data_IF_173423317783
#
_entry.id   IF_173423317783
#
_cell.length_a   1.000
_cell.length_b   1.000
_cell.length_c   1.000
_cell.angle_alpha   90.00
_cell.angle_beta   90.00
_cell.angle_gamma   90.00
#
_symmetry.space_group_name_H-M   'P 1'
#
loop_
_entity.id
_entity.type
_entity.pdbx_description
1 polymer ?
#
# COMPACT_ATOMS: atom_id res chain seq x y z
N UNK A 1 -3.87 -6.65 14.42
CA UNK A 1 -3.70 -5.41 13.37
C UNK A 1 -4.69 -4.98 12.22
N UNK A 2 -5.90 -4.71 13.14
CA UNK A 2 -7.08 -4.11 12.01
C UNK A 2 -6.16 -3.43 10.87
N UNK A 3 -6.55 -3.31 9.31
CA UNK A 3 -6.44 -2.27 8.49
C UNK A 3 -7.67 -1.04 8.92
N UNK A 4 -7.18 -0.45 9.02
CA UNK A 4 -8.47 1.40 8.77
C UNK A 4 -8.72 0.92 7.40
N UNK A 5 -10.10 0.52 7.12
CA UNK A 5 -10.35 0.56 5.91
C UNK A 5 -11.34 1.89 5.44
N UNK A 6 -11.71 2.82 4.67
CA UNK A 6 -12.49 3.55 4.40
C UNK A 6 -13.72 3.20 4.02
N UNK A 7 -14.86 3.22 3.96
CA UNK A 7 -16.50 3.20 4.19
C UNK A 7 -16.87 4.11 3.28
N UNK A 8 -17.40 3.39 2.34
CA UNK A 8 -17.83 4.31 1.27
C UNK A 8 -19.68 3.76 1.42
N UNK A 9 -20.90 4.63 1.11
CA UNK A 9 -21.77 4.61 1.51
C UNK A 9 -22.64 4.44 -0.08
N UNK A 10 -23.14 3.61 -1.03
CA UNK A 10 -23.99 3.76 -2.16
C UNK A 10 -25.57 3.21 -2.00
N UNK A 11 -25.99 4.67 -2.47
CA UNK A 11 -27.50 4.27 -2.18
C UNK A 11 -27.97 3.44 -3.92
N UNK A 12 -28.92 2.97 -4.05
CA UNK A 12 -29.40 2.34 -5.33
C UNK A 12 -30.73 3.06 -5.31
N UNK A 13 -31.04 3.77 -6.42
CA UNK A 13 -32.25 4.19 -6.51
C UNK A 13 -33.45 3.04 -6.72
N UNK A 14 -34.87 3.71 -5.86
CA UNK A 14 -35.92 2.67 -6.29
C UNK A 14 -35.57 1.71 -4.64
N UNK A 15 -34.57 1.87 -3.78
CA UNK A 15 -34.87 1.39 -2.41
C UNK A 15 -34.19 1.93 -1.43
N UNK A 16 -34.71 1.95 -0.23
CA UNK A 16 -34.66 2.94 1.24
C UNK A 16 -33.04 2.19 1.59
N UNK A 17 -32.39 1.32 0.53
CA UNK A 17 -31.50 0.93 1.42
C UNK A 17 -29.72 1.31 1.22
N UNK A 18 -29.45 1.44 2.40
CA UNK A 18 -28.06 1.76 2.55
C UNK A 18 -26.88 0.59 2.63
N UNK A 19 -25.95 0.40 1.12
CA UNK A 19 -24.69 -0.72 1.64
C UNK A 19 -23.27 -0.02 2.00
N UNK A 20 -22.87 -0.20 2.97
CA UNK A 20 -21.35 0.20 3.36
C UNK A 20 -20.71 -1.20 2.62
N UNK A 21 -19.57 -0.47 1.35
CA UNK A 21 -18.63 -1.05 1.36
C UNK A 21 -17.10 -0.91 1.91
N UNK A 22 -16.55 -2.04 1.78
CA UNK A 22 -14.88 -1.35 2.33
C UNK A 22 -14.16 -1.31 1.70
N UNK A 23 -13.91 -0.20 1.11
CA UNK A 23 -12.72 0.51 0.40
C UNK A 23 -11.22 -0.34 0.80
N UNK A 24 -10.36 -0.43 -0.97
CA UNK A 24 -9.22 -1.07 -0.16
C UNK A 24 -8.56 0.54 0.32
N UNK A 25 -7.27 0.23 1.52
CA UNK A 25 -6.62 1.67 1.61
C UNK A 25 -5.89 2.40 0.65
N UNK A 26 -5.65 3.57 0.58
CA UNK A 26 -5.21 4.29 -0.75
C UNK A 26 -3.67 3.73 0.18
N UNK A 27 -2.90 3.11 -1.50
CA UNK A 27 -1.46 2.93 -0.96
C UNK A 27 -0.40 3.74 -1.25
N UNK A 28 0.90 3.44 -0.41
CA UNK A 28 1.91 4.41 -0.39
C UNK A 28 2.40 4.63 -1.78
N UNK A 29 2.99 6.09 -1.97
CA UNK A 29 4.12 5.88 -3.19
C UNK A 29 5.22 5.32 -2.74
N UNK A 30 5.59 4.33 -1.81
CA UNK A 30 7.09 3.73 -1.78
C UNK A 30 6.52 2.36 -1.63
N UNK A 31 7.39 1.45 -2.46
CA UNK A 31 7.12 0.06 -2.83
C UNK A 31 8.09 -0.74 -2.45
N UNK A 32 7.99 -2.41 -2.31
CA UNK A 32 9.76 -2.92 -1.46
C UNK A 32 9.54 -4.34 -2.63
N UNK A 33 10.58 -3.95 -3.35
CA UNK A 33 11.20 -5.20 -4.17
C UNK A 33 11.73 -6.50 -3.11
N UNK A 34 10.73 -7.43 -2.97
CA UNK A 34 11.31 -8.63 -2.19
C UNK A 34 12.31 -9.48 -2.65
N UNK A 35 13.47 -9.89 -2.12
CA UNK A 35 14.36 -10.71 -2.28
C UNK A 35 15.55 -10.08 -3.27
N UNK A 36 15.17 -9.17 -4.15
CA UNK A 36 16.24 -8.38 -4.69
C UNK A 36 16.11 -8.77 -6.16
N UNK A 37 14.87 -9.71 -6.42
CA UNK A 37 14.35 -9.97 -7.92
C UNK A 37 13.95 -8.69 -8.96
N UNK A 38 13.78 -7.31 -8.15
CA UNK A 38 13.74 -6.35 -9.33
C UNK A 38 11.86 -6.54 -9.75
N UNK A 39 12.03 -5.89 -10.84
CA UNK A 39 10.52 -5.65 -11.57
C UNK A 39 9.48 -7.46 -11.44
N UNK A 40 10.72 -8.65 -11.50
CA UNK A 40 9.88 -9.58 -11.69
C UNK A 40 9.98 -10.32 -10.24
N UNK A 41 9.88 -9.71 -9.35
CA UNK A 41 10.11 -10.53 -8.02
C UNK A 41 8.21 -9.87 -7.01
N UNK A 42 8.66 -10.45 -6.02
CA UNK A 42 7.58 -10.08 -5.60
C UNK A 42 7.72 -8.70 -4.89
N UNK A 43 6.84 -7.91 -5.41
CA UNK A 43 6.37 -5.91 -4.69
C UNK A 43 5.19 -5.92 -3.81
N UNK A 44 5.92 -5.77 -2.60
CA UNK A 44 5.18 -5.25 -1.63
C UNK A 44 4.82 -3.88 -1.72
N UNK A 45 3.55 -2.99 -1.68
CA UNK A 45 3.08 -1.54 -1.41
C UNK A 45 2.13 -1.78 -0.52
N UNK A 46 2.74 -1.11 0.90
CA UNK A 46 1.75 -0.86 1.68
C UNK A 46 1.13 0.31 1.76
N UNK A 47 -0.17 0.58 2.72
CA UNK A 47 -0.78 1.53 2.90
C UNK A 47 -0.24 3.01 3.13
N UNK A 48 -0.93 4.01 2.79
CA UNK A 48 0.33 5.28 2.46
C UNK A 48 0.39 5.88 4.26
N UNK A 49 1.06 6.41 4.53
CA UNK A 49 1.29 6.76 5.97
C UNK A 49 2.07 5.01 6.82
N UNK A 50 1.58 3.38 6.54
CA UNK A 50 2.01 2.46 6.94
C UNK A 50 3.83 2.22 6.63
N UNK A 51 4.48 2.92 6.16
CA UNK A 51 5.19 2.43 5.43
C UNK A 51 6.60 2.43 6.09
N UNK A 52 7.69 1.67 6.18
CA UNK A 52 8.79 1.83 6.92
C UNK A 52 9.96 3.15 7.45
N UNK A 53 10.38 3.25 8.14
CA UNK A 53 10.95 4.71 8.24
C UNK A 53 12.36 4.41 7.44
N UNK A 54 13.10 4.91 7.20
CA UNK A 54 14.76 5.06 6.73
C UNK A 54 15.78 4.13 7.53
N UNK A 55 15.46 3.73 8.58
CA UNK A 55 16.54 2.66 9.54
C UNK A 55 15.89 1.62 8.96
N UNK A 56 14.40 1.65 9.38
CA UNK A 56 13.69 0.07 8.99
C UNK A 56 14.03 -0.61 7.34
N UNK A 57 14.04 0.35 6.74
CA UNK A 57 14.38 0.22 5.03
C UNK A 57 15.76 0.05 4.90
N UNK A 58 16.76 0.56 5.09
CA UNK A 58 18.71 0.39 5.54
C UNK A 58 18.44 -1.29 5.78
N UNK A 59 17.77 -1.73 7.03
CA UNK A 59 17.95 -2.91 7.91
C UNK A 59 17.67 -3.82 7.33
N UNK A 60 16.16 -4.23 6.15
CA UNK A 60 15.41 -4.77 5.41
C UNK A 60 16.40 -5.15 3.98
N UNK A 61 17.09 -4.09 3.83
CA UNK A 61 17.67 -4.35 2.93
C UNK A 61 19.48 -5.58 2.76
N UNK A 62 20.04 -4.81 4.42
CA UNK A 62 21.18 -5.73 4.55
C UNK A 62 20.47 -6.55 5.39
N UNK A 63 19.63 -7.02 5.72
CA UNK A 63 19.18 -8.68 6.53
C UNK A 63 18.56 -9.42 4.93
N UNK A 64 17.83 -8.46 4.25
CA UNK A 64 16.97 -10.03 3.21
C UNK A 64 17.34 -9.41 1.69
N UNK A 65 18.32 -8.23 1.40
CA UNK A 65 18.23 -7.73 0.40
C UNK A 65 17.40 -6.44 -0.65
N UNK A 66 15.87 -6.58 0.67
CA UNK A 66 14.88 -6.18 -0.02
C UNK A 66 15.43 -4.85 -0.47
N UNK A 67 14.99 -4.26 -1.67
CA UNK A 67 14.96 -2.57 -1.94
C UNK A 67 13.59 -1.98 -1.94
N UNK A 68 13.92 -0.44 -1.23
CA UNK A 68 12.90 0.32 -1.05
C UNK A 68 12.66 1.32 -2.11
N UNK A 69 11.86 1.61 -2.87
CA UNK A 69 11.64 2.11 -4.02
C UNK A 69 10.68 3.30 -4.27
N UNK A 70 10.70 4.48 -4.45
CA UNK A 70 9.36 5.63 -4.12
C UNK A 70 9.08 5.59 -6.26
N UNK A 71 7.64 5.44 -6.48
CA UNK A 71 7.14 5.31 -7.73
C UNK A 71 7.44 7.14 -7.91
N UNK A 72 8.10 7.18 -9.20
CA UNK A 72 7.94 8.41 -9.72
C UNK A 72 7.21 9.06 -10.19
N UNK A 73 5.52 8.47 -10.69
CA UNK A 73 4.30 9.35 -10.65
C UNK A 73 3.87 10.43 -10.03
N UNK A 74 4.84 10.82 -8.66
CA UNK A 74 4.74 11.64 -7.88
C UNK A 74 5.60 13.51 -8.23
N UNK A 75 5.83 13.29 -9.67
CA UNK A 75 6.77 14.49 -10.50
C UNK A 75 6.51 14.57 -11.72
N UNK A 76 4.99 14.88 -12.01
CA UNK A 76 4.70 15.79 -13.25
C UNK A 76 3.29 16.06 -13.07
#
# INVERSE_FOLDING_TARGET
MGYDMDTDSIFIEGTDKIYNIDLPPELSDWHCELFGSGPYGMIFCPPKGKEPNRFWRLMQYLCFGNKWKKDEKSRG
#
